data_IF_852369181466
#
_entry.id   IF_852369181466
#
_cell.length_a   1.000
_cell.length_b   1.000
_cell.length_c   1.000
_cell.angle_alpha   90.00
_cell.angle_beta   90.00
_cell.angle_gamma   90.00
#
_symmetry.space_group_name_H-M   'P 1'
#
loop_
_entity.id
_entity.type
_entity.pdbx_description
1 polymer ?
#
# COMPACT_ATOMS: atom_id res chain seq x y z
N UNK A 1 42.94 21.46 -6.26
CA UNK A 1 42.74 20.55 -7.25
C UNK A 1 41.62 19.69 -7.28
N UNK A 2 40.58 19.71 -8.26
CA UNK A 2 39.97 18.74 -8.20
C UNK A 2 39.14 17.41 -7.15
N UNK A 3 38.49 17.80 -6.84
CA UNK A 3 37.16 17.16 -6.80
C UNK A 3 36.31 17.07 -7.78
N UNK A 4 36.46 16.15 -8.29
CA UNK A 4 35.80 15.63 -10.00
C UNK A 4 35.96 14.22 -10.15
N UNK A 5 34.48 13.60 -10.06
CA UNK A 5 34.03 12.33 -10.72
C UNK A 5 34.58 10.73 -10.44
N UNK A 6 33.57 10.58 -9.66
CA UNK A 6 33.60 9.17 -9.59
C UNK A 6 31.64 9.04 -9.71
N UNK A 7 30.89 10.09 -9.90
CA UNK A 7 29.40 10.24 -10.13
C UNK A 7 29.08 10.34 -11.37
N UNK A 8 30.11 10.40 -12.50
CA UNK A 8 30.14 11.11 -13.74
C UNK A 8 29.88 9.83 -15.04
N UNK A 9 30.78 8.58 -14.54
CA UNK A 9 30.58 7.27 -14.69
C UNK A 9 29.46 6.19 -14.60
N UNK A 10 28.53 6.56 -14.08
CA UNK A 10 27.34 5.62 -13.65
C UNK A 10 26.21 5.86 -14.36
N UNK A 11 25.91 7.25 -14.71
CA UNK A 11 24.65 7.79 -14.74
C UNK A 11 24.07 7.11 -16.30
N UNK A 12 24.82 6.86 -17.21
CA UNK A 12 24.33 6.75 -18.43
C UNK A 12 23.23 5.42 -18.54
N UNK A 13 23.84 4.24 -17.99
CA UNK A 13 23.00 2.95 -17.97
C UNK A 13 22.76 2.30 -16.75
N UNK A 14 22.88 2.95 -15.37
CA UNK A 14 22.87 3.08 -14.09
C UNK A 14 20.90 2.46 -13.95
N UNK A 15 20.34 3.31 -14.85
CA UNK A 15 18.46 3.34 -14.85
C UNK A 15 18.09 1.45 -15.46
N UNK A 16 18.76 1.48 -16.10
CA UNK A 16 18.86 0.31 -17.08
C UNK A 16 19.68 -1.01 -16.15
N UNK A 17 20.95 -0.99 -15.35
CA UNK A 17 21.05 -2.15 -14.88
C UNK A 17 20.81 -2.36 -13.12
N UNK A 18 20.49 -0.82 -12.50
CA UNK A 18 20.21 -0.96 -11.09
C UNK A 18 21.20 -1.54 -10.07
N UNK A 19 21.27 -1.48 -8.99
CA UNK A 19 22.02 -1.97 -8.42
C UNK A 19 21.45 -1.45 -7.16
N UNK A 20 22.93 -1.88 -6.03
CA UNK A 20 22.55 -1.42 -4.20
C UNK A 20 23.74 -0.28 -3.80
N UNK A 21 23.46 0.75 -3.45
CA UNK A 21 24.31 1.84 -2.30
C UNK A 21 24.45 1.02 -1.13
N UNK A 22 25.58 0.25 -0.99
CA UNK A 22 25.99 -0.85 0.16
C UNK A 22 26.44 0.27 1.24
N UNK A 23 26.03 0.06 2.70
CA UNK A 23 26.30 0.82 3.67
C UNK A 23 26.46 2.13 3.05
N UNK A 24 24.28 2.80 3.05
CA UNK A 24 24.36 3.84 2.87
C UNK A 24 24.08 4.70 3.93
N UNK A 25 25.45 5.82 3.33
CA UNK A 25 25.28 7.08 4.48
C UNK A 25 25.10 8.55 3.66
N UNK A 26 24.70 8.55 3.11
CA UNK A 26 24.11 9.35 2.92
C UNK A 26 22.79 10.33 3.61
N UNK A 27 22.20 11.61 3.13
CA UNK A 27 21.10 11.82 2.98
C UNK A 27 19.55 11.54 2.43
N UNK A 28 18.13 12.30 2.79
CA UNK A 28 16.98 11.47 2.18
C UNK A 28 17.37 11.74 0.73
N UNK A 29 17.23 13.35 0.59
CA UNK A 29 17.58 13.94 -0.68
C UNK A 29 18.59 12.96 -1.65
N UNK A 30 20.01 12.91 -1.00
CA UNK A 30 20.45 12.05 -2.12
C UNK A 30 20.48 10.02 -2.33
N UNK A 31 19.39 9.83 -1.02
CA UNK A 31 18.49 8.73 -1.20
C UNK A 31 17.69 8.50 -2.45
N UNK A 32 16.85 9.78 -2.93
CA UNK A 32 15.80 10.22 -3.57
C UNK A 32 16.49 9.78 -4.87
N UNK A 33 17.34 10.99 -5.36
CA UNK A 33 18.17 10.47 -6.18
C UNK A 33 18.85 9.45 -6.70
N UNK A 34 19.26 8.89 -6.15
CA UNK A 34 19.37 7.43 -6.07
C UNK A 34 18.44 6.37 -6.64
N UNK A 35 17.36 6.25 -5.65
CA UNK A 35 16.34 5.52 -5.87
C UNK A 35 15.57 5.51 -7.65
N UNK A 36 16.03 7.46 -7.97
CA UNK A 36 14.94 7.84 -9.04
C UNK A 36 16.14 7.12 -10.57
N UNK A 37 17.27 6.58 -10.17
CA UNK A 37 18.59 5.94 -11.06
C UNK A 37 18.33 4.75 -10.85
N UNK A 38 17.20 4.20 -10.17
CA UNK A 38 16.99 2.68 -10.37
C UNK A 38 17.93 1.96 -9.18
N UNK A 39 18.74 2.79 -8.10
CA UNK A 39 19.36 2.18 -7.10
C UNK A 39 18.51 1.70 -6.42
N UNK A 40 18.78 0.76 -5.47
CA UNK A 40 18.47 -0.07 -4.06
C UNK A 40 19.54 0.49 -2.33
N UNK A 41 18.59 1.20 -1.80
CA UNK A 41 19.38 1.88 -0.59
C UNK A 41 19.70 0.61 0.41
N UNK A 42 20.69 0.04 0.86
CA UNK A 42 21.26 -0.83 1.59
C UNK A 42 21.38 0.07 3.01
N UNK A 43 20.49 -0.49 4.23
CA UNK A 43 20.35 -0.03 5.71
C UNK A 43 20.86 -0.60 6.29
N UNK A 44 22.07 0.01 7.19
CA UNK A 44 23.19 -0.90 7.81
C UNK A 44 22.56 -0.78 8.84
N UNK A 45 23.28 -2.10 10.39
CA UNK A 45 22.74 -1.97 11.83
C UNK A 45 23.18 -0.81 12.62
N UNK A 46 23.63 0.28 11.77
CA UNK A 46 23.55 1.95 12.45
C UNK A 46 22.35 2.58 12.79
N UNK A 47 21.35 1.72 11.94
CA UNK A 47 19.80 2.86 11.68
C UNK A 47 19.25 2.55 13.27
N UNK A 48 20.07 1.43 14.13
CA UNK A 48 19.92 1.05 15.21
C UNK A 48 20.30 2.08 16.53
N UNK A 49 21.06 3.17 16.08
CA UNK A 49 21.86 4.34 16.52
C UNK A 49 20.84 5.48 16.89
N UNK A 50 20.60 5.41 17.81
CA UNK A 50 19.14 7.17 18.53
C UNK A 50 20.28 8.31 17.97
N UNK A 51 21.56 8.41 17.60
CA UNK A 51 21.77 9.92 17.03
C UNK A 51 22.09 9.58 15.65
N UNK A 52 21.62 8.50 14.89
CA UNK A 52 21.71 8.82 13.49
C UNK A 52 20.53 9.09 13.06
N UNK A 53 20.07 10.36 12.66
CA UNK A 53 18.65 10.89 12.31
C UNK A 53 18.72 11.13 11.01
N UNK A 54 19.43 11.13 10.34
CA UNK A 54 19.63 11.48 8.91
C UNK A 54 19.36 9.85 8.21
N UNK A 55 19.68 8.64 8.84
CA UNK A 55 19.67 7.51 8.43
C UNK A 55 18.41 7.18 8.72
N UNK A 56 17.76 7.32 9.75
CA UNK A 56 16.05 7.41 10.81
C UNK A 56 15.16 8.23 8.92
N UNK A 57 15.69 9.45 8.55
CA UNK A 57 15.06 10.25 7.68
C UNK A 57 15.25 9.49 6.56
N UNK A 58 16.05 8.80 5.92
CA UNK A 58 16.12 8.25 5.04
C UNK A 58 15.03 7.08 4.93
N UNK A 59 14.92 5.94 5.94
CA UNK A 59 14.06 5.36 6.66
C UNK A 59 12.68 5.87 6.63
N UNK A 60 12.29 6.98 6.94
CA UNK A 60 11.05 7.30 6.82
C UNK A 60 10.67 7.61 5.63
N UNK A 61 11.22 8.97 4.77
CA UNK A 61 11.13 9.18 3.43
C UNK A 61 11.47 8.25 2.31
N UNK A 62 12.18 6.59 2.26
CA UNK A 62 12.33 6.09 0.93
C UNK A 62 11.72 5.37 0.96
N UNK A 63 11.09 4.63 0.10
CA UNK A 63 9.89 3.24 -0.45
C UNK A 63 10.21 2.42 0.13
N UNK A 64 9.88 1.42 0.81
CA UNK A 64 10.64 0.12 2.24
C UNK A 64 10.64 -0.68 0.40
N UNK A 65 9.90 -0.99 -0.72
CA UNK A 65 10.26 -1.40 -2.00
C UNK A 65 11.53 -1.04 -2.83
N UNK A 66 12.28 -0.29 -2.06
CA UNK A 66 13.46 0.28 -2.51
C UNK A 66 14.71 0.14 -1.25
N UNK A 67 14.38 -1.10 -0.64
CA UNK A 67 15.34 -0.77 0.42
C UNK A 67 15.55 -2.37 0.75
N UNK A 68 17.25 -2.17 1.17
CA UNK A 68 18.00 -3.91 1.69
C UNK A 68 17.91 -3.33 3.19
N UNK A 69 17.95 -4.65 3.62
CA UNK A 69 18.72 -4.59 5.14
C UNK A 69 20.11 -5.75 4.85
N UNK A 70 20.86 -4.88 5.15
CA UNK A 70 22.64 -5.59 6.02
C UNK A 70 23.25 -5.57 7.07
N UNK A 71 23.83 -6.50 6.69
CA UNK A 71 24.97 -6.45 8.50
C UNK A 71 26.06 -5.86 8.06
N UNK A 72 26.89 -5.38 7.59
CA UNK A 72 28.22 -5.11 7.05
C UNK A 72 29.09 -5.82 7.48
N UNK A 73 28.64 -6.88 8.47
CA UNK A 73 29.92 -7.63 9.03
C UNK A 73 30.80 -7.95 8.98
N UNK A 74 32.17 -7.76 9.75
CA UNK A 74 32.34 -8.02 10.81
C UNK A 74 32.11 -6.02 11.43
N UNK A 75 31.67 -5.27 10.91
CA UNK A 75 31.54 -4.01 11.69
C UNK A 75 30.20 -3.64 11.57
N UNK A 76 30.08 -2.13 12.36
CA UNK A 76 28.88 -1.31 12.27
C UNK A 76 27.56 -2.20 13.03
N UNK A 77 27.90 -3.26 14.04
CA UNK A 77 27.09 -3.59 14.97
C UNK A 77 26.48 -2.68 15.38
N UNK A 78 24.37 -3.69 15.42
CA UNK A 78 23.25 -2.55 15.48
C UNK A 78 23.24 -2.57 17.92
N UNK A 79 22.81 -1.89 17.99
CA UNK A 79 22.42 -2.09 19.83
C UNK A 79 21.47 -3.34 19.66
N UNK A 80 21.75 -4.05 20.59
CA UNK A 80 22.80 -3.77 22.20
C UNK A 80 23.83 -3.90 21.99
N UNK A 81 24.79 -4.66 20.91
CA UNK A 81 26.03 -5.48 20.85
C UNK A 81 26.72 -4.23 20.40
N UNK A 82 26.46 -3.04 20.18
CA UNK A 82 27.34 -1.76 19.82
C UNK A 82 28.77 -2.11 20.78
N UNK A 83 29.70 -1.67 19.64
CA UNK A 83 31.13 -1.59 20.27
C UNK A 83 32.11 -3.33 20.44
N UNK A 84 30.92 -4.44 20.41
CA UNK A 84 31.35 -5.66 19.75
C UNK A 84 31.67 -6.27 18.37
N UNK A 85 32.26 -6.78 17.93
CA UNK A 85 31.94 -7.24 16.73
C UNK A 85 30.30 -7.61 15.89
N UNK A 86 30.88 -7.23 15.01
CA UNK A 86 28.82 -7.75 14.30
C UNK A 86 28.94 -9.14 14.02
N UNK A 87 27.70 -9.38 13.92
CA UNK A 87 27.54 -11.18 12.95
C UNK A 87 26.05 -11.39 12.34
N UNK A 88 26.01 -12.04 11.32
CA UNK A 88 24.52 -12.09 10.87
C UNK A 88 23.38 -12.03 10.98
N UNK A 89 23.27 -12.90 12.22
CA UNK A 89 22.26 -12.60 13.06
C UNK A 89 21.54 -11.65 13.44
N UNK A 90 22.24 -10.07 13.26
CA UNK A 90 21.63 -9.01 14.19
C UNK A 90 21.27 -8.17 12.69
N UNK A 91 21.00 -8.69 12.09
CA UNK A 91 20.62 -8.22 10.49
C UNK A 91 18.49 -7.95 11.05
N UNK A 92 18.63 -8.28 11.87
CA UNK A 92 16.96 -8.71 12.26
C UNK A 92 16.74 -7.68 13.84
N UNK A 93 18.38 -6.75 14.05
CA UNK A 93 17.86 -5.55 15.12
C UNK A 93 17.74 -4.65 14.48
N UNK A 94 18.12 -4.56 12.80
CA UNK A 94 17.69 -3.84 11.98
C UNK A 94 16.74 -3.72 11.58
N UNK A 95 16.28 -4.59 11.07
CA UNK A 95 14.79 -4.80 10.22
C UNK A 95 13.61 -4.46 11.70
N UNK A 96 13.64 -4.57 12.70
CA UNK A 96 12.80 -4.72 13.95
C UNK A 96 13.04 -2.57 13.76
N UNK A 97 13.88 -1.90 13.66
CA UNK A 97 14.18 -0.29 13.71
C UNK A 97 13.49 -0.52 12.53
N UNK A 98 14.00 -0.60 11.30
CA UNK A 98 13.14 -0.14 10.03
C UNK A 98 11.80 -0.36 10.27
N UNK A 99 11.08 -1.54 10.52
CA UNK A 99 9.86 -1.71 11.09
C UNK A 99 8.90 -0.34 12.49
N UNK A 100 9.72 -0.50 12.88
CA UNK A 100 9.13 0.86 13.86
C UNK A 100 9.26 1.82 13.20
N UNK A 101 10.22 2.62 12.60
CA UNK A 101 10.65 3.65 11.60
C UNK A 101 9.53 3.62 10.89
N UNK A 102 8.99 2.57 9.63
CA UNK A 102 7.72 2.67 8.76
C UNK A 102 6.67 2.61 9.49
N UNK A 103 6.33 2.31 10.41
CA UNK A 103 4.86 1.31 10.98
C UNK A 103 4.71 -0.08 10.13
N UNK A 104 5.28 -0.56 10.29
CA UNK A 104 4.62 -2.06 10.01
C UNK A 104 5.41 -2.92 10.43
N UNK A 105 5.03 -4.42 10.35
CA UNK A 105 5.17 -5.78 11.12
C UNK A 105 6.61 -6.03 10.94
N UNK A 106 7.52 -6.81 11.79
CA UNK A 106 8.97 -6.90 11.18
C UNK A 106 8.63 -8.50 10.51
N UNK A 107 7.63 -8.92 10.35
CA UNK A 107 7.18 -10.09 8.86
C UNK A 107 6.96 -8.99 8.08
N UNK A 108 6.16 -7.86 7.52
CA UNK A 108 6.55 -7.11 6.73
C UNK A 108 7.55 -6.85 6.32
N UNK A 109 8.37 -6.14 7.16
CA UNK A 109 9.91 -5.82 6.87
C UNK A 109 10.81 -7.00 5.95
N UNK A 110 10.61 -7.97 6.54
CA UNK A 110 11.54 -9.14 6.53
C UNK A 110 11.48 -9.57 4.87
N UNK A 111 9.34 -9.68 4.46
CA UNK A 111 8.95 -9.93 3.00
C UNK A 111 9.29 -9.23 2.27
N UNK A 112 9.06 -7.90 2.47
CA UNK A 112 9.42 -6.59 1.71
C UNK A 112 10.88 -7.11 0.89
N UNK A 113 11.87 -6.87 1.83
CA UNK A 113 13.52 -6.89 1.87
C UNK A 113 14.07 -8.25 1.44
N UNK A 114 13.15 -9.11 1.65
CA UNK A 114 13.63 -10.53 1.15
C UNK A 114 12.71 -10.04 -0.38
N UNK A 115 12.28 -9.95 -1.04
CA UNK A 115 11.76 -10.14 -2.05
C UNK A 115 12.57 -8.58 -2.94
N UNK A 116 12.63 -7.46 -2.59
CA UNK A 116 13.65 -6.45 -2.95
C UNK A 116 14.86 -7.32 -3.21
N UNK A 117 15.90 -8.10 -2.26
CA UNK A 117 16.77 -8.34 -2.56
C UNK A 117 16.56 -9.62 -4.24
N UNK A 118 15.86 -10.56 -3.81
CA UNK A 118 15.36 -11.66 -5.06
C UNK A 118 15.26 -11.15 -5.78
N UNK A 119 14.88 -9.71 -6.38
CA UNK A 119 14.25 -8.76 -7.51
C UNK A 119 15.94 -8.08 -8.29
N UNK A 120 16.57 -7.65 -7.15
CA UNK A 120 17.99 -6.90 -7.49
C UNK A 120 18.96 -8.82 -8.01
N UNK A 121 18.58 -9.22 -7.09
CA UNK A 121 20.22 -10.12 -8.03
C UNK A 121 19.40 -11.72 -8.36
N UNK A 122 18.12 -11.41 -8.71
CA UNK A 122 17.36 -12.30 -9.89
C UNK A 122 17.70 -13.43 -8.90
N UNK A 123 17.37 -14.28 -8.23
CA UNK A 123 17.30 -14.94 -7.32
C UNK A 123 15.97 -15.74 -7.39
N UNK A 124 16.27 -17.19 -7.86
CA UNK A 124 15.62 -18.11 -8.62
C UNK A 124 14.51 -18.76 -7.47
N UNK A 125 12.91 -19.32 -7.88
CA UNK A 125 12.60 -19.90 -6.67
C UNK A 125 11.64 -19.34 -5.98
N UNK A 126 11.68 -17.76 -5.71
CA UNK A 126 10.64 -17.50 -5.33
C UNK A 126 9.27 -17.07 -5.77
N UNK A 127 8.00 -17.29 -5.12
CA UNK A 127 6.80 -17.87 -5.48
C UNK A 127 6.15 -16.15 -6.01
N UNK A 128 5.82 -16.13 -6.72
CA UNK A 128 5.07 -14.23 -7.54
C UNK A 128 3.68 -14.68 -7.70
N UNK A 129 2.79 -15.95 -7.35
CA UNK A 129 1.64 -15.70 -7.55
C UNK A 129 1.29 -15.28 -6.99
N UNK A 130 -0.58 -14.45 -7.52
CA UNK A 130 -1.25 -13.51 -7.18
C UNK A 130 -1.49 -14.40 -5.79
N UNK A 131 -1.62 -13.21 -4.97
CA UNK A 131 -2.24 -13.23 -3.18
C UNK A 131 -3.53 -12.76 -3.24
N UNK A 132 -4.52 -13.57 -3.26
CA UNK A 132 -5.76 -13.59 -2.52
C UNK A 132 -6.39 -12.81 -1.73
N UNK A 133 -5.64 -13.22 -0.78
CA UNK A 133 -5.35 -12.89 0.88
C UNK A 133 -4.07 -12.99 1.39
N UNK A 134 -4.27 -11.62 2.08
CA UNK A 134 -2.45 -10.81 2.11
C UNK A 134 -2.79 -10.24 3.66
N UNK A 135 -1.54 -10.35 4.27
CA UNK A 135 -1.61 -9.41 5.84
C UNK A 135 -0.72 -8.01 5.68
N UNK A 136 -1.29 -7.18 5.77
CA UNK A 136 -0.40 -5.97 6.31
C UNK A 136 -0.27 -5.29 7.54
N UNK A 137 0.32 -5.29 8.27
CA UNK A 137 -0.27 -5.08 9.77
C UNK A 137 -0.72 -6.12 10.53
N UNK A 138 -2.18 -5.27 11.19
CA UNK A 138 -2.63 -6.55 11.47
C UNK A 138 -4.03 -6.55 11.16
N UNK A 139 -4.01 -6.01 9.71
CA UNK A 139 -5.21 -6.20 8.97
C UNK A 139 -5.27 -7.17 7.76
N UNK A 140 -6.14 -8.06 7.67
CA UNK A 140 -6.34 -9.40 6.09
C UNK A 140 -6.55 -8.42 5.15
N UNK A 141 -6.22 -8.06 4.25
CA UNK A 141 -6.75 -7.79 2.78
C UNK A 141 -7.30 -9.22 1.41
N UNK A 142 -8.32 -8.54 0.82
CA UNK A 142 -8.75 -9.43 0.11
C UNK A 142 -8.93 -9.30 -1.32
N UNK A 143 -7.62 -9.11 -2.05
CA UNK A 143 -7.73 -9.24 -3.50
C UNK A 143 -8.97 -10.12 -4.39
N UNK A 144 -9.80 -8.89 -4.88
CA UNK A 144 -10.92 -10.30 -5.07
C UNK A 144 -11.23 -10.26 -6.94
N UNK A 145 -10.54 -8.75 -7.46
CA UNK A 145 -11.04 -8.44 -9.03
C UNK A 145 -9.42 -7.75 -9.05
N UNK A 146 -9.43 -8.05 -10.94
CA UNK A 146 -8.81 -6.88 -11.36
C UNK A 146 -8.88 -5.78 -11.94
N UNK A 147 -10.66 -5.65 -12.04
CA UNK A 147 -11.42 -4.85 -13.00
C UNK A 147 -12.24 -3.84 -11.61
N UNK A 148 -11.87 -2.43 -12.24
CA UNK A 148 -12.50 -1.75 -11.74
C UNK A 148 -13.26 -0.33 -12.41
N UNK A 149 -14.00 -0.24 -11.74
CA UNK A 149 -15.01 1.41 -12.74
C UNK A 149 -13.73 1.97 -13.55
N UNK A 150 -13.34 2.73 -12.42
CA UNK A 150 -12.58 3.77 -12.89
C UNK A 150 -10.77 3.54 -13.49
N UNK A 151 -10.44 4.37 -14.33
CA UNK A 151 -9.22 4.44 -14.60
C UNK A 151 -8.18 5.64 -14.49
N UNK A 152 -7.86 5.64 -13.00
CA UNK A 152 -7.35 6.76 -12.04
C UNK A 152 -5.84 6.64 -12.41
N UNK A 153 -5.55 8.10 -12.68
CA UNK A 153 -3.83 8.59 -13.11
C UNK A 153 -2.86 7.92 -11.88
N UNK A 154 -3.36 7.96 -10.87
CA UNK A 154 -2.42 7.89 -10.07
C UNK A 154 -2.82 6.19 -9.21
N UNK A 155 -2.78 5.45 -9.72
CA UNK A 155 -3.58 4.30 -9.92
C UNK A 155 -2.23 3.48 -10.13
N UNK A 156 -1.65 2.78 -8.48
CA UNK A 156 -0.37 2.01 -8.70
C UNK A 156 -0.81 0.85 -9.69
N UNK A 157 -1.65 0.09 -9.72
CA UNK A 157 -1.73 -1.00 -10.52
C UNK A 157 -1.46 -0.64 -12.30
N UNK A 158 -1.00 0.58 -12.42
CA UNK A 158 -0.29 0.50 -13.99
C UNK A 158 0.68 0.76 -13.86
N UNK A 159 2.15 0.67 -12.85
CA UNK A 159 3.05 0.52 -12.71
C UNK A 159 3.77 -0.80 -12.00
N UNK A 160 3.30 -0.95 -11.17
CA UNK A 160 3.54 -2.65 -10.49
C UNK A 160 1.94 -3.14 -10.10
N UNK A 161 1.91 -4.54 -9.82
CA UNK A 161 0.96 -4.98 -9.41
C UNK A 161 1.63 -5.94 -7.50
N UNK A 162 2.59 -4.93 -7.38
CA UNK A 162 2.75 -5.25 -5.66
C UNK A 162 2.53 -4.65 -4.86
N UNK A 163 2.39 -5.06 -3.53
CA UNK A 163 1.83 -3.70 -2.52
C UNK A 163 2.35 -4.31 -1.50
N UNK A 164 3.36 -3.62 -0.61
CA UNK A 164 3.68 -3.74 0.07
C UNK A 164 5.05 -5.53 0.16
N UNK A 165 4.90 -5.78 -1.07
CA UNK A 165 5.96 -7.25 -1.31
C UNK A 165 4.90 -8.38 -1.54
N UNK A 166 3.37 -8.18 -2.01
CA UNK A 166 2.64 -8.79 -2.22
C UNK A 166 2.63 -8.88 -3.75
N UNK A 167 2.38 -9.93 -4.46
CA UNK A 167 1.73 -9.97 -6.30
C UNK A 167 0.13 -10.14 -5.73
N UNK A 168 -0.22 -9.02 -7.02
CA UNK A 168 -1.61 -8.62 -6.43
C UNK A 168 -2.18 -8.96 -8.12
N UNK A 169 -1.38 -9.08 -9.35
CA UNK A 169 -2.46 -9.27 -10.32
C UNK A 169 -2.56 -10.53 -10.26
N UNK A 170 -4.17 -11.07 -10.56
CA UNK A 170 -5.22 -11.93 -10.73
C UNK A 170 -4.82 -12.58 -12.06
N UNK A 171 -4.74 -13.60 -12.07
CA UNK A 171 -4.80 -14.79 -13.49
C UNK A 171 -6.23 -14.78 -13.90
N UNK A 172 -7.13 -14.54 -13.03
CA UNK A 172 -8.59 -14.79 -13.22
C UNK A 172 -9.38 -14.32 -12.09
N UNK A 173 -10.68 -14.86 -12.25
CA UNK A 173 -11.47 -13.58 -10.95
C UNK A 173 -11.56 -14.95 -10.00
N UNK A 174 -11.51 -14.84 -8.76
CA UNK A 174 -11.42 -15.92 -7.60
C UNK A 174 -13.02 -16.15 -7.33
N UNK A 175 -13.01 -17.59 -7.17
CA UNK A 175 -14.45 -17.77 -6.61
C UNK A 175 -14.77 -17.69 -5.29
N UNK A 176 -15.82 -17.94 -4.88
CA UNK A 176 -16.09 -17.35 -2.78
C UNK A 176 -15.46 -18.72 -1.75
N UNK A 177 -15.44 -19.67 -2.72
CA UNK A 177 -14.44 -20.88 -2.32
C UNK A 177 -12.93 -21.04 -2.28
N UNK A 178 -12.39 -20.41 -3.27
CA UNK A 178 -11.03 -20.04 -3.40
C UNK A 178 -10.40 -18.92 -2.13
N UNK A 179 -11.29 -17.59 -2.07
CA UNK A 179 -11.24 -17.00 -1.14
C UNK A 179 -10.94 -16.79 0.45
N UNK A 180 -11.98 -17.95 0.01
CA UNK A 180 -12.10 -18.23 1.73
C UNK A 180 -11.20 -19.51 1.98
N UNK A 181 -10.87 -20.22 1.49
CA UNK A 181 -9.40 -21.29 1.23
C UNK A 181 -8.42 -20.47 1.50
N UNK A 182 -8.27 -19.05 0.50
CA UNK A 182 -6.93 -18.53 1.09
C UNK A 182 -7.10 -18.01 2.85
N UNK A 183 -8.19 -17.36 3.11
CA UNK A 183 -8.33 -16.91 4.47
C UNK A 183 -8.06 -17.95 5.07
N UNK A 184 -8.43 -18.98 5.10
CA UNK A 184 -8.21 -20.50 5.75
C UNK A 184 -9.06 -20.03 7.44
N UNK A 185 -8.42 -21.27 8.51
CA UNK A 185 -8.72 -20.56 9.83
C UNK A 185 -8.16 -19.84 10.65
N UNK A 186 -7.39 -18.77 10.28
CA UNK A 186 -6.64 -17.54 10.76
C UNK A 186 -7.69 -16.78 11.09
N UNK A 187 -6.93 -16.49 12.33
CA UNK A 187 -7.85 -15.46 13.17
C UNK A 187 -6.61 -14.59 13.96
N UNK A 188 -5.72 -14.19 13.31
CA UNK A 188 -4.28 -13.30 13.86
C UNK A 188 -4.56 -11.91 12.96
N UNK A 189 -5.90 -11.65 12.93
CA UNK A 189 -5.52 -10.17 12.46
C UNK A 189 -7.32 -9.26 12.88
N UNK A 190 -7.04 -8.14 13.15
CA UNK A 190 -7.98 -6.94 13.37
C UNK A 190 -9.35 -6.96 13.06
N UNK A 191 -8.93 -6.87 11.69
CA UNK A 191 -10.30 -6.79 10.31
C UNK A 191 -9.91 -7.48 9.42
N UNK A 192 -11.10 -7.99 8.00
CA UNK A 192 -10.65 -7.87 6.91
C UNK A 192 -11.20 -6.74 6.30
N UNK A 193 -10.75 -6.70 4.95
CA UNK A 193 -10.59 -5.49 4.40
C UNK A 193 -10.70 -5.84 2.52
N UNK A 194 -11.61 -5.85 2.08
CA UNK A 194 -11.92 -5.82 0.37
C UNK A 194 -11.03 -4.64 -0.41
N UNK A 195 -10.01 -4.79 -0.39
CA UNK A 195 -9.35 -4.19 -1.01
C UNK A 195 -7.97 -4.72 -1.83
N UNK A 196 -7.54 -4.06 -3.15
CA UNK A 196 -6.77 -4.61 -4.13
C UNK A 196 -6.90 -3.87 -5.10
N UNK A 197 -5.97 -4.45 -6.26
CA UNK A 197 -5.93 -3.34 -7.54
C UNK A 197 -7.74 -3.42 -8.51
N UNK A 198 -8.57 -3.82 -8.12
CA UNK A 198 -9.52 -3.85 -8.62
C UNK A 198 -10.76 -3.19 -7.66
N UNK A 199 -12.06 -2.65 -8.16
CA UNK A 199 -13.10 -2.58 -7.32
C UNK A 199 -13.85 -3.59 -6.77
N UNK A 200 -14.09 -3.99 -5.76
CA UNK A 200 -14.46 -5.09 -4.99
C UNK A 200 -15.82 -5.13 -5.43
N UNK A 201 -16.90 -3.94 -5.09
CA UNK A 201 -18.29 -4.22 -5.36
C UNK A 201 -18.28 -4.57 -6.59
N UNK A 202 -17.61 -4.36 -7.95
CA UNK A 202 -18.15 -5.31 -8.92
C UNK A 202 -18.84 -6.92 -8.74
N UNK A 203 -17.85 -7.04 -7.76
CA UNK A 203 -18.36 -8.27 -7.19
C UNK A 203 -19.23 -8.51 -6.26
N UNK A 204 -20.13 -7.51 -6.11
CA UNK A 204 -21.00 -7.55 -5.18
C UNK A 204 -21.34 -8.69 -4.11
N UNK A 205 -21.79 -10.13 -5.55
CA UNK A 205 -22.12 -11.23 -4.71
C UNK A 205 -21.32 -11.89 -3.59
N UNK A 206 -20.04 -11.93 -4.59
CA UNK A 206 -18.59 -12.72 -3.87
C UNK A 206 -19.09 -11.77 -2.44
N UNK A 207 -18.41 -10.20 -2.60
CA UNK A 207 -17.89 -9.92 -1.23
C UNK A 207 -19.46 -10.27 -0.29
N UNK A 208 -20.71 -10.38 -0.75
CA UNK A 208 -21.67 -10.26 0.51
C UNK A 208 -21.58 -11.66 1.04
N UNK A 209 -21.41 -12.87 -0.10
CA UNK A 209 -20.99 -14.61 0.68
C UNK A 209 -19.54 -14.38 1.53
N UNK A 210 -18.75 -14.06 1.06
CA UNK A 210 -17.21 -14.03 1.91
C UNK A 210 -17.82 -13.23 3.28
N UNK A 211 -18.28 -11.80 3.01
CA UNK A 211 -18.90 -11.47 4.47
C UNK A 211 -19.67 -11.77 5.55
N UNK A 212 -20.47 -12.28 4.96
CA UNK A 212 -21.37 -12.93 5.80
C UNK A 212 -20.64 -14.25 5.93
N UNK A 213 -20.14 -14.95 5.95
CA UNK A 213 -18.95 -15.90 6.47
C UNK A 213 -18.33 -15.46 7.81
N UNK A 214 -17.64 -14.49 6.96
CA UNK A 214 -16.69 -13.92 8.29
C UNK A 214 -17.52 -12.75 9.59
N UNK A 215 -18.54 -12.70 9.05
CA UNK A 215 -19.52 -12.09 10.53
C UNK A 215 -19.95 -12.81 11.01
N UNK A 216 -20.37 -14.55 10.38
CA UNK A 216 -20.66 -15.61 11.36
C UNK A 216 -19.35 -15.69 12.33
N UNK A 217 -17.69 -15.50 11.98
CA UNK A 217 -17.08 -15.52 13.06
C UNK A 217 -16.31 -14.74 13.90
N UNK A 218 -17.56 -13.32 13.87
CA UNK A 218 -17.42 -11.86 14.65
C UNK A 218 -16.42 -11.45 14.29
N UNK A 219 -15.80 -11.78 12.97
CA UNK A 219 -14.50 -10.53 11.86
C UNK A 219 -14.88 -9.08 11.72
N UNK A 220 -14.54 -8.07 12.15
CA UNK A 220 -14.71 -7.14 11.67
C UNK A 220 -15.05 -6.73 10.07
N UNK A 221 -15.81 -6.03 9.24
CA UNK A 221 -15.57 -6.05 8.11
C UNK A 221 -15.23 -4.25 7.35
N UNK A 222 -14.28 -3.94 6.93
CA UNK A 222 -14.15 -3.22 6.15
C UNK A 222 -14.19 -3.27 4.41
N UNK A 223 -14.79 -2.14 3.80
CA UNK A 223 -14.84 -2.36 1.70
C UNK A 223 -14.27 -1.10 1.83
N UNK A 224 -13.28 -1.13 0.98
CA UNK A 224 -12.46 -0.17 0.45
C UNK A 224 -13.15 -0.40 -1.13
N UNK A 225 -14.07 1.03 -1.56
CA UNK A 225 -14.95 1.11 -2.80
C UNK A 225 -14.16 2.37 -3.06
N UNK A 226 -14.58 2.53 -4.55
CA UNK A 226 -14.79 3.92 -5.78
C UNK A 226 -16.22 4.57 -5.71
N UNK A 227 -17.10 3.90 -4.59
CA UNK A 227 -18.07 4.49 -4.59
C UNK A 227 -19.21 4.66 -5.88
N UNK A 228 -18.63 4.04 -6.97
CA UNK A 228 -19.98 3.78 -8.25
C UNK A 228 -20.44 2.81 -8.39
N UNK A 229 -20.67 2.14 -7.48
CA UNK A 229 -21.10 0.48 -7.44
C UNK A 229 -22.83 0.98 -7.50
N UNK A 230 -23.52 1.60 -7.27
CA UNK A 230 -25.09 2.05 -7.43
C UNK A 230 -24.93 2.67 -9.14
N UNK A 231 -23.98 3.42 -9.26
CA UNK A 231 -24.23 3.08 -11.09
C UNK A 231 -24.08 2.42 -11.81
N UNK A 232 -23.29 1.32 -11.57
CA UNK A 232 -22.78 -0.17 -11.99
C UNK A 232 -24.32 -0.86 -12.19
N UNK A 233 -24.73 -0.89 -11.07
CA UNK A 233 -25.74 -1.77 -10.89
C UNK A 233 -26.79 -0.82 -11.29
N UNK A 234 -27.13 -0.25 -11.37
CA UNK A 234 -28.43 1.13 -11.88
C UNK A 234 -29.09 1.05 -10.57
N UNK A 235 -29.23 0.59 -9.44
CA UNK A 235 -29.87 0.91 -8.26
C UNK A 235 -29.04 0.87 -7.05
N UNK A 236 -29.64 1.11 -5.89
CA UNK A 236 -28.93 1.72 -4.25
C UNK A 236 -28.74 -0.19 -3.93
N UNK A 237 -27.20 -0.08 -4.01
CA UNK A 237 -26.70 -1.67 -2.90
C UNK A 237 -26.24 -1.37 -1.30
N UNK A 238 -26.62 -0.51 -1.20
CA UNK A 238 -26.30 -0.41 0.03
C UNK A 238 -27.33 -1.05 1.63
N UNK A 239 -27.96 -1.11 1.00
CA UNK A 239 -29.35 -1.89 1.89
C UNK A 239 -28.80 -3.58 2.24
N UNK A 240 -28.27 -4.05 1.06
CA UNK A 240 -27.81 -5.18 0.70
C UNK A 240 -26.47 -5.95 1.89
N UNK A 241 -25.32 -4.51 2.08
CA UNK A 241 -24.14 -4.38 2.91
C UNK A 241 -24.52 -4.08 4.04
N UNK A 242 -26.13 -3.80 4.53
CA UNK A 242 -26.64 -3.84 5.72
C UNK A 242 -25.96 -5.21 6.84
N UNK A 243 -24.98 -4.69 8.01
CA UNK A 243 -24.68 -5.83 8.66
C UNK A 243 -23.51 -6.58 8.47
N UNK A 244 -23.41 -6.35 6.78
CA UNK A 244 -22.10 -7.17 6.63
C UNK A 244 -21.11 -6.57 6.59
N UNK A 245 -21.02 -5.26 6.23
CA UNK A 245 -19.97 -4.45 6.30
C UNK A 245 -19.89 -3.48 7.83
N UNK A 246 -18.87 -3.30 8.71
CA UNK A 246 -18.84 -2.19 9.60
C UNK A 246 -18.13 -1.18 9.08
N UNK A 247 -17.65 -0.78 8.18
CA UNK A 247 -16.87 0.22 7.45
C UNK A 247 -16.51 -0.13 6.00
N UNK A 248 -17.34 1.17 5.14
CA UNK A 248 -17.43 1.51 3.83
C UNK A 248 -16.19 2.96 3.50
N UNK A 249 -15.28 2.54 3.00
CA UNK A 249 -14.08 3.54 2.79
C UNK A 249 -14.06 3.74 1.56
N UNK A 250 -14.70 5.46 0.72
CA UNK A 250 -15.24 5.55 -0.18
C UNK A 250 -13.92 6.66 -0.86
N UNK A 251 -13.03 6.33 -2.36
CA UNK A 251 -12.64 6.75 -3.04
C UNK A 251 -13.01 8.91 -3.70
N UNK A 252 -13.09 9.50 -2.71
CA UNK A 252 -13.91 10.42 -3.32
C UNK A 252 -12.91 11.12 -3.70
N UNK A 253 -11.46 11.33 -3.94
CA UNK A 253 -10.39 12.02 -4.23
C UNK A 253 -10.39 13.82 -4.48
N UNK A 254 -11.43 14.09 -4.83
CA UNK A 254 -11.51 15.63 -6.16
C UNK A 254 -12.66 16.09 -5.14
N UNK A 255 -12.67 17.45 -4.87
CA UNK A 255 -14.13 18.23 -4.25
C UNK A 255 -14.98 19.01 -5.65
N UNK A 256 -15.19 18.23 -6.71
CA UNK A 256 -15.57 18.69 -7.79
C UNK A 256 -15.87 17.89 -9.27
N UNK A 257 -16.50 17.83 -9.96
CA UNK A 257 -16.53 16.79 -10.95
C UNK A 257 -15.50 16.72 -12.03
N UNK A 258 -15.32 18.23 -12.67
CA UNK A 258 -13.97 18.37 -13.43
C UNK A 258 -12.67 17.68 -12.37
N UNK A 259 -12.36 17.83 -11.83
CA UNK A 259 -11.04 17.42 -10.86
C UNK A 259 -11.21 16.00 -10.70
N UNK A 260 -12.51 15.50 -10.38
CA UNK A 260 -12.85 14.10 -10.14
C UNK A 260 -12.62 13.27 -11.67
N UNK A 261 -12.90 14.21 -12.89
CA UNK A 261 -12.63 13.29 -14.18
C UNK A 261 -11.79 13.15 -14.71
N UNK A 262 -10.77 14.11 -14.24
CA UNK A 262 -9.45 14.26 -14.54
C UNK A 262 -8.29 13.20 -14.04
N UNK A 263 -8.55 13.22 -12.64
CA UNK A 263 -8.16 12.03 -11.70
C UNK A 263 -8.40 10.34 -11.95
N UNK A 264 -9.42 10.68 -11.69
CA UNK A 264 -10.53 9.30 -11.45
C UNK A 264 -10.92 8.61 -13.03
N UNK A 265 -10.98 9.43 -13.83
CA UNK A 265 -11.47 8.93 -15.64
C UNK A 265 -12.51 7.89 -15.03
N UNK A 266 -13.30 8.62 -14.66
CA UNK A 266 -14.93 7.46 -14.58
C UNK A 266 -15.39 7.68 -16.28
N UNK A 267 -16.21 6.51 -16.37
CA UNK A 267 -16.48 6.05 -17.26
C UNK A 267 -18.19 6.35 -17.28
N UNK A 268 -18.74 7.27 -16.23
CA UNK A 268 -20.04 7.83 -16.16
C UNK A 268 -19.92 9.32 -16.21
N UNK A 269 -18.96 9.99 -16.71
CA UNK A 269 -18.76 11.23 -17.19
C UNK A 269 -19.26 11.60 -16.02
N UNK A 270 -19.76 12.94 -16.18
CA UNK A 270 -20.69 13.95 -15.34
C UNK A 270 -21.12 13.26 -14.08
N UNK A 271 -21.84 12.85 -14.48
CA UNK A 271 -22.59 11.87 -12.87
C UNK A 271 -22.16 11.29 -11.66
N UNK A 272 -20.79 10.88 -12.67
CA UNK A 272 -19.70 9.77 -11.99
C UNK A 272 -19.18 10.53 -10.93
N UNK A 273 -19.05 11.64 -10.50
CA UNK A 273 -18.42 12.53 -9.30
C UNK A 273 -20.28 12.71 -8.14
N UNK A 274 -21.16 13.26 -8.65
CA UNK A 274 -22.50 12.92 -8.25
C UNK A 274 -22.42 11.95 -7.64
N UNK A 275 -22.84 10.89 -8.48
CA UNK A 275 -22.75 9.51 -7.92
C UNK A 275 -21.98 9.22 -6.91
N UNK A 276 -20.76 9.38 -6.78
CA UNK A 276 -19.97 9.11 -5.58
C UNK A 276 -20.61 9.83 -3.96
N UNK A 277 -20.79 11.10 -4.05
CA UNK A 277 -21.63 11.89 -3.62
C UNK A 277 -22.66 11.47 -2.92
N UNK A 278 -23.68 11.02 -3.56
CA UNK A 278 -24.93 10.39 -3.19
C UNK A 278 -24.69 8.95 -2.58
N UNK A 279 -23.76 8.18 -2.91
CA UNK A 279 -23.12 6.80 -2.28
C UNK A 279 -22.29 7.03 -1.03
N UNK A 280 -21.93 7.96 -0.92
CA UNK A 280 -21.60 8.38 0.67
C UNK A 280 -22.69 9.00 1.41
N UNK A 281 -23.85 9.86 1.15
CA UNK A 281 -24.73 10.23 1.60
C UNK A 281 -25.62 9.33 2.13
N UNK A 282 -26.38 8.06 1.14
CA UNK A 282 -26.59 7.33 1.30
C UNK A 282 -26.45 6.07 2.25
N UNK A 283 -25.37 6.24 2.57
CA UNK A 283 -24.10 4.69 3.46
C UNK A 283 -24.28 5.24 4.70
N UNK A 284 -24.34 6.05 4.96
CA UNK A 284 -24.63 6.77 6.73
C UNK A 284 -25.66 6.00 6.88
N UNK A 285 -27.05 5.70 6.18
CA UNK A 285 -28.31 4.92 6.65
C UNK A 285 -28.12 3.28 6.85
N UNK A 286 -26.81 2.96 6.48
CA UNK A 286 -26.86 1.50 6.71
C UNK A 286 -26.00 0.94 7.05
N UNK A 287 -24.60 1.77 7.03
CA UNK A 287 -23.07 1.56 7.67
C UNK A 287 -22.61 2.09 8.51
N UNK A 288 -22.41 1.51 9.70
CA UNK A 288 -21.86 2.63 10.81
C UNK A 288 -20.85 3.20 11.04
N UNK A 289 -19.96 3.14 9.71
CA UNK A 289 -18.75 3.66 9.26
C UNK A 289 -18.91 4.03 8.61
N UNK A 290 -18.37 5.53 7.84
CA UNK A 290 -18.21 5.93 6.33
C UNK A 290 -17.70 6.90 6.50
N UNK A 291 -16.26 6.36 5.46
CA UNK A 291 -15.07 7.57 5.62
C UNK A 291 -14.79 7.78 3.70
N UNK A 292 -14.60 9.09 4.05
CA UNK A 292 -14.38 9.22 2.51
C UNK A 292 -12.58 9.58 2.53
N UNK A 293 -11.79 8.86 1.19
CA UNK A 293 -10.68 8.93 1.01
C UNK A 293 -10.36 9.85 -0.21
N UNK A 294 -9.20 10.52 0.00
CA UNK A 294 -8.51 11.54 -1.16
C UNK A 294 -6.99 10.63 -0.94
N UNK A 295 -6.54 10.55 -1.82
CA UNK A 295 -4.90 10.59 -2.23
C UNK A 295 -4.11 12.24 -2.32
N UNK A 296 -3.00 12.01 -1.44
CA UNK A 296 -2.68 13.45 -1.90
C UNK A 296 -1.64 13.79 -2.66
N UNK A 297 -2.72 13.45 -4.46
CA UNK A 297 -1.58 13.74 -5.45
C UNK A 297 -0.89 14.86 -5.67
N UNK A 298 0.13 15.78 -6.12
CA UNK A 298 0.33 16.85 -6.20
C UNK A 298 -0.32 17.53 -7.28
N UNK A 299 -1.08 19.10 -6.82
CA UNK A 299 -1.56 19.78 -7.05
C UNK A 299 -3.47 19.38 -6.71
N UNK A 300 -3.93 18.86 -5.94
CA UNK A 300 -4.94 18.27 -5.40
C UNK A 300 -5.50 19.08 -3.81
N UNK A 301 -6.42 19.95 -3.87
CA UNK A 301 -6.98 20.73 -2.82
C UNK A 301 -7.64 19.73 -1.77
N UNK A 302 -7.16 18.83 -0.92
CA UNK A 302 -6.73 18.28 -0.17
C UNK A 302 -7.75 18.65 0.90
N UNK A 303 -7.76 19.82 1.62
CA UNK A 303 -8.63 20.71 2.04
C UNK A 303 -9.89 20.88 1.81
N UNK A 304 -10.18 21.33 0.41
CA UNK A 304 -11.38 21.05 0.20
C UNK A 304 -12.37 19.90 -0.09
N UNK A 305 -11.85 18.67 -0.55
CA UNK A 305 -11.85 17.72 -0.56
C UNK A 305 -12.66 16.98 0.97
N UNK A 306 -11.86 17.49 2.00
CA UNK A 306 -12.32 17.00 3.43
C UNK A 306 -13.28 17.87 3.95
N UNK A 307 -13.55 19.75 3.49
CA UNK A 307 -14.68 20.20 3.40
C UNK A 307 -15.58 19.13 3.35
N UNK A 308 -15.83 19.03 1.46
CA UNK A 308 -17.41 18.28 0.86
C UNK A 308 -17.80 17.02 1.64
N UNK A 309 -16.00 16.26 2.64
CA UNK A 309 -16.75 15.08 3.17
C UNK A 309 -17.70 15.29 4.36
N UNK A 310 -17.30 16.19 4.92
CA UNK A 310 -17.81 16.64 6.20
C UNK A 310 -18.85 17.09 5.84
N UNK A 311 -19.52 18.21 5.02
CA UNK A 311 -20.44 18.52 4.55
C UNK A 311 -21.66 17.26 4.07
N UNK A 312 -21.32 16.21 3.29
CA UNK A 312 -22.12 14.99 3.32
C UNK A 312 -22.08 14.35 4.36
N UNK A 313 -21.68 13.98 5.39
CA UNK A 313 -21.45 13.60 7.21
C UNK A 313 -21.27 12.50 7.08
N UNK A 314 -19.73 12.82 6.03
CA UNK A 314 -19.09 11.49 6.74
C UNK A 314 -17.76 11.85 7.38
N UNK A 315 -16.98 10.97 8.15
CA UNK A 315 -15.54 11.01 8.33
C UNK A 315 -14.47 11.40 7.06
N UNK A 316 -13.27 11.78 6.99
CA UNK A 316 -12.53 12.38 5.86
C UNK A 316 -10.82 11.34 6.79
N UNK A 317 -10.43 11.09 5.46
CA UNK A 317 -9.24 10.23 5.83
C UNK A 317 -8.11 10.24 4.73
N UNK A 318 -6.93 11.34 4.81
CA UNK A 318 -6.06 11.16 3.74
C UNK A 318 -5.22 9.92 3.15
N UNK A 319 -4.93 9.74 1.99
CA UNK A 319 -3.96 8.83 1.81
C UNK A 319 -2.77 9.46 1.01
N UNK A 320 -1.17 9.07 1.44
CA UNK A 320 -0.28 9.62 1.10
C UNK A 320 0.01 9.00 -0.69
N UNK A 321 0.19 10.16 -1.51
CA UNK A 321 0.23 9.79 -2.52
C UNK A 321 1.95 9.23 -2.84
N UNK A 322 1.42 7.88 -3.52
CA UNK A 322 2.29 6.90 -4.01
C UNK A 322 2.90 5.86 -2.83
N UNK A 323 2.39 6.05 -1.76
CA UNK A 323 2.63 4.79 -1.08
C UNK A 323 1.33 3.69 -0.78
N UNK A 324 1.40 2.56 -0.86
CA UNK A 324 -0.13 1.87 -0.92
C UNK A 324 0.30 0.89 0.31
N UNK A 325 -0.75 0.52 1.08
CA UNK A 325 -0.86 -0.28 1.92
C UNK A 325 -0.78 0.03 3.23
#
# INVERSE_FOLDING_TARGET
MAKSDSTSTVTADASRVGGVLHCFSGDAAMAGECVALGFYISIPGTVTYPANTALHEVVRQTKIEHMLLETDCPYLTPIPHRGKRNEPAYVRLAAEKVAELKGLTLADVARITTRNTAQLFRIAGMDYNATLAYKIRNSLYLNITNRCSNHCTFCAKFEDFTVKGHQLLLDHEPTTAEVLAAIGSRSDFDEVVFCGYGEPLLRLDLVKEVAAVLKSRGTKIRINTDGQANLVYGRNILPELAGLADTVSVSLNAADAATYGALCNTPFGDIGFQGVCDFLQEAVRHIPNVVATAVTVPGVDIAAVKRLALSLGVQFREREYAEVG
#
